data_IF_979975759238
#
_entry.id   IF_979975759238
#
_cell.length_a   1.000
_cell.length_b   1.000
_cell.length_c   1.000
_cell.angle_alpha   90.00
_cell.angle_beta   90.00
_cell.angle_gamma   90.00
#
_symmetry.space_group_name_H-M   'P 1'
#
loop_
_entity.id
_entity.type
_entity.pdbx_description
1 polymer ?
#
# COMPACT_ATOMS: atom_id res chain seq x y z
N UNK A 1 0.52 -24.46 8.95
CA UNK A 1 0.08 -23.00 9.36
C UNK A 1 0.92 -21.48 9.02
N UNK A 2 0.56 -21.08 8.29
CA UNK A 2 1.08 -19.96 6.96
C UNK A 2 1.68 -18.78 7.78
N UNK A 3 2.75 -18.68 7.96
CA UNK A 3 2.76 -17.37 9.26
C UNK A 3 3.61 -16.05 8.20
N UNK A 4 2.56 -15.11 8.49
CA UNK A 4 2.10 -14.42 7.90
C UNK A 4 3.07 -12.85 8.84
N UNK A 5 4.09 -12.37 8.30
CA UNK A 5 5.14 -10.73 8.71
C UNK A 5 4.40 -9.85 7.90
N UNK A 6 4.42 -9.01 8.97
CA UNK A 6 4.53 -7.23 8.57
C UNK A 6 5.70 -6.37 8.70
N UNK A 7 5.90 -5.87 7.84
CA UNK A 7 6.71 -4.56 7.84
C UNK A 7 6.62 -2.97 7.32
N UNK A 8 7.27 -2.19 7.98
CA UNK A 8 6.95 -0.77 7.97
C UNK A 8 7.67 -0.81 6.23
N UNK A 9 6.83 0.28 5.44
CA UNK A 9 7.64 0.39 4.17
C UNK A 9 8.40 1.51 4.77
N UNK A 10 9.91 1.20 4.05
CA UNK A 10 11.02 2.05 3.77
C UNK A 10 11.97 1.89 2.67
N UNK A 11 12.87 2.65 2.88
CA UNK A 11 13.83 2.81 1.56
C UNK A 11 14.32 1.30 1.31
N UNK A 12 14.63 0.73 1.96
CA UNK A 12 15.20 -0.86 1.96
C UNK A 12 14.46 -1.65 1.15
N UNK A 13 12.64 -1.53 1.38
CA UNK A 13 11.41 -2.30 0.87
C UNK A 13 10.81 -1.69 0.19
N UNK A 14 11.43 -0.77 -1.17
CA UNK A 14 10.82 -0.33 -1.79
C UNK A 14 11.28 -1.10 -3.35
N UNK A 15 11.79 -2.05 -3.54
CA UNK A 15 11.84 -3.40 -4.37
C UNK A 15 10.55 -3.97 -4.00
N UNK A 16 9.99 -4.46 -3.20
CA UNK A 16 9.18 -5.17 -2.65
C UNK A 16 7.84 -4.51 -2.54
N UNK A 17 7.55 -3.32 -2.48
CA UNK A 17 6.24 -2.97 -3.35
C UNK A 17 6.11 -2.54 -4.63
N UNK A 18 7.63 -2.08 -5.26
CA UNK A 18 7.58 -2.41 -6.73
C UNK A 18 6.85 -3.91 -7.22
N UNK A 19 7.82 -4.52 -6.95
CA UNK A 19 7.30 -6.12 -7.12
C UNK A 19 5.94 -6.45 -6.84
N UNK A 20 5.31 -5.96 -5.83
CA UNK A 20 3.77 -6.31 -5.36
C UNK A 20 2.79 -5.47 -6.17
N UNK A 21 3.12 -4.46 -6.40
CA UNK A 21 2.14 -3.55 -7.54
C UNK A 21 2.32 -3.63 -9.04
N UNK A 22 3.44 -4.69 -9.67
CA UNK A 22 3.84 -5.05 -10.71
C UNK A 22 3.34 -6.55 -11.21
N UNK A 23 3.05 -7.51 -10.27
CA UNK A 23 2.47 -8.79 -10.48
C UNK A 23 1.53 -8.52 -10.81
N UNK A 24 1.15 -9.05 -11.85
CA UNK A 24 0.17 -10.11 -12.31
C UNK A 24 -1.32 -10.07 -11.42
N UNK A 25 -2.61 -9.04 -11.52
CA UNK A 25 -3.48 -9.53 -10.45
C UNK A 25 -3.00 -8.25 -9.25
N UNK A 26 -1.95 -7.78 -9.24
CA UNK A 26 -1.77 -6.43 -8.17
C UNK A 26 -2.77 -6.18 -7.95
N UNK A 27 -2.91 -4.90 -6.94
CA UNK A 27 -4.19 -4.45 -6.84
C UNK A 27 -4.26 -3.11 -8.22
N UNK A 28 -4.80 -3.26 -9.26
CA UNK A 28 -4.05 -3.05 -10.97
C UNK A 28 -3.95 -0.93 -11.00
N UNK A 29 -4.74 -0.99 -9.95
CA UNK A 29 -4.24 0.69 -9.65
C UNK A 29 -3.95 1.49 -8.49
N UNK A 30 -3.70 0.70 -7.46
CA UNK A 30 -3.29 1.43 -5.94
C UNK A 30 -1.84 1.45 -6.10
N UNK A 31 -1.38 3.14 -6.29
CA UNK A 31 -0.19 3.51 -5.67
C UNK A 31 -0.31 4.85 -5.08
N UNK A 32 -1.13 4.42 -3.98
CA UNK A 32 -2.32 5.47 -3.01
C UNK A 32 -1.89 6.69 -2.47
N UNK A 33 -2.22 7.77 -3.91
CA UNK A 33 -2.40 9.54 -3.78
C UNK A 33 -3.67 9.57 -3.66
N UNK A 34 -4.87 8.78 -3.47
CA UNK A 34 -5.95 9.63 -3.91
C UNK A 34 -6.58 10.11 -2.37
N UNK A 35 -5.80 10.12 -1.44
CA UNK A 35 -5.53 11.30 -0.70
C UNK A 35 -4.18 11.94 0.37
N UNK A 36 -4.04 11.76 -0.66
CA UNK A 36 -1.96 12.11 -0.24
C UNK A 36 -1.60 13.30 -1.17
N UNK A 37 -1.89 13.06 -2.49
CA UNK A 37 -1.37 13.39 -3.65
C UNK A 37 -2.26 14.18 -5.01
N UNK A 38 -1.76 15.80 -4.86
CA UNK A 38 -2.31 16.33 -5.94
C UNK A 38 -2.86 15.73 -7.12
N UNK A 39 -4.00 16.93 -7.96
CA UNK A 39 -4.85 15.76 -9.43
C UNK A 39 -3.44 15.61 -10.61
N UNK A 40 -2.54 16.17 -10.33
CA UNK A 40 -1.30 15.57 -11.35
C UNK A 40 -0.55 14.30 -10.93
N UNK A 41 -0.32 14.00 -9.63
CA UNK A 41 -0.07 12.70 -8.96
C UNK A 41 -0.97 11.66 -8.80
N UNK A 42 -2.43 12.28 -9.29
CA UNK A 42 -2.97 11.02 -9.40
C UNK A 42 -4.00 10.39 -10.91
N UNK A 43 -3.33 11.15 -11.64
CA UNK A 43 -3.32 10.85 -13.41
C UNK A 43 -3.17 9.26 -13.57
N UNK A 44 -2.50 8.94 -13.77
CA UNK A 44 -1.98 7.83 -14.07
C UNK A 44 -0.91 6.70 -12.95
N UNK A 45 -0.88 5.61 -13.02
CA UNK A 45 0.08 4.56 -13.01
C UNK A 45 1.75 5.10 -12.30
N UNK A 46 1.99 5.79 -13.93
CA UNK A 46 3.36 6.35 -13.89
C UNK A 46 3.34 7.65 -12.46
N UNK A 47 2.67 8.00 -12.30
CA UNK A 47 2.67 9.64 -12.05
C UNK A 47 2.34 9.19 -10.74
N UNK A 48 1.33 8.41 -10.02
CA UNK A 48 1.29 7.70 -8.96
C UNK A 48 2.70 7.12 -8.27
N UNK A 49 3.39 6.12 -9.05
CA UNK A 49 4.57 5.69 -8.54
C UNK A 49 5.68 7.28 -8.54
N UNK A 50 6.13 7.85 -9.34
CA UNK A 50 6.95 8.94 -9.07
C UNK A 50 6.34 9.69 -7.97
N UNK A 51 5.48 9.97 -7.44
CA UNK A 51 4.56 10.22 -6.01
C UNK A 51 5.18 9.51 -4.91
N UNK A 52 5.40 8.10 -4.92
CA UNK A 52 4.97 7.49 -3.63
C UNK A 52 6.91 7.50 -3.59
N UNK A 53 7.54 7.33 -4.78
CA UNK A 53 8.91 7.03 -4.66
C UNK A 53 9.64 8.06 -3.99
N UNK A 54 9.41 9.23 -3.83
CA UNK A 54 10.64 10.59 -3.10
C UNK A 54 9.99 10.60 -1.42
N UNK A 55 8.78 10.26 -1.46
CA UNK A 55 8.14 9.51 -0.21
C UNK A 55 8.43 8.36 0.90
N UNK A 56 8.96 8.12 0.02
CA UNK A 56 9.75 6.45 0.86
C UNK A 56 10.76 6.79 0.89
N UNK A 57 11.32 7.30 -0.19
CA UNK A 57 12.97 7.68 -0.10
C UNK A 57 13.41 8.88 0.92
N UNK A 58 12.01 9.57 1.74
CA UNK A 58 12.42 10.84 2.73
C UNK A 58 11.96 10.31 4.09
N UNK A 59 11.44 8.85 4.37
CA UNK A 59 10.99 8.26 5.32
C UNK A 59 9.45 8.70 5.58
N UNK A 60 8.71 9.27 4.65
CA UNK A 60 7.68 9.44 5.23
C UNK A 60 7.15 8.40 5.33
N UNK A 61 5.87 8.15 6.13
CA UNK A 61 5.15 6.76 6.34
C UNK A 61 4.25 6.95 5.49
N UNK A 62 4.55 5.96 4.45
CA UNK A 62 3.67 5.48 3.10
C UNK A 62 2.60 3.87 3.50
N UNK A 63 3.12 3.17 4.75
CA UNK A 63 2.18 2.05 4.80
C UNK A 63 3.01 0.75 5.18
N UNK A 64 2.21 -0.09 5.52
CA UNK A 64 2.91 -1.47 5.84
C UNK A 64 2.79 -2.81 4.59
N UNK A 65 3.65 -3.27 4.46
CA UNK A 65 4.03 -4.09 3.62
C UNK A 65 3.79 -5.88 4.23
N UNK A 66 2.62 -6.62 4.17
CA UNK A 66 2.55 -8.02 4.40
C UNK A 66 3.17 -9.24 3.54
N UNK A 67 4.02 -10.18 4.22
CA UNK A 67 4.48 -10.68 3.83
C UNK A 67 4.34 -12.80 4.13
N UNK A 68 4.03 -13.13 2.82
CA UNK A 68 3.86 -15.08 3.22
C UNK A 68 5.07 -15.38 2.93
N UNK A 69 5.55 -16.38 4.04
CA UNK A 69 6.72 -17.25 3.59
C UNK A 69 8.25 -16.61 2.62
N UNK A 70 8.06 -14.98 3.10
CA UNK A 70 9.00 -13.95 2.92
C UNK A 70 8.64 -12.99 1.42
N UNK A 71 7.86 -13.99 0.92
CA UNK A 71 7.01 -12.75 -0.07
C UNK A 71 6.03 -11.92 0.13
N UNK A 72 6.28 -10.73 -0.45
CA UNK A 72 5.34 -9.63 -0.34
C UNK A 72 3.66 -10.00 -1.04
N UNK A 73 2.99 -10.07 -0.45
CA UNK A 73 1.58 -10.23 -0.95
C UNK A 73 0.24 -9.45 -0.49
N UNK A 74 0.27 -8.59 0.40
CA UNK A 74 -0.18 -7.50 0.97
C UNK A 74 0.19 -6.00 1.08
N UNK A 75 -0.53 -5.13 0.56
CA UNK A 75 0.02 -3.54 0.87
C UNK A 75 -1.20 -2.93 1.83
N UNK A 76 -1.08 -2.17 2.38
CA UNK A 76 -1.72 -1.11 3.53
C UNK A 76 -1.49 0.31 3.68
N UNK A 77 -2.07 0.91 2.80
CA UNK A 77 -1.43 2.77 2.81
C UNK A 77 -2.29 3.52 4.46
N UNK A 78 -0.84 3.33 4.94
CA UNK A 78 -1.27 4.22 6.23
C UNK A 78 -0.20 5.89 6.17
N UNK A 79 -0.99 6.66 6.35
CA UNK A 79 0.23 8.57 6.75
C UNK A 79 -0.67 8.86 7.53
N UNK A 80 0.08 9.83 8.12
CA UNK A 80 -0.56 10.63 9.29
C UNK A 80 -1.79 11.87 8.77
N UNK A 81 -2.57 12.10 9.68
CA UNK A 81 -4.10 12.68 9.27
C UNK A 81 -3.81 13.89 8.20
N UNK A 82 -2.32 14.56 9.39
CA UNK A 82 -1.98 16.03 8.86
C UNK A 82 -1.63 16.22 7.22
N UNK A 83 -1.41 15.13 6.41
CA UNK A 83 -1.16 15.21 4.69
C UNK A 83 -2.40 14.93 3.95
N UNK A 84 -3.78 15.09 4.57
CA UNK A 84 -4.68 15.05 3.68
C UNK A 84 -5.02 16.65 2.89
N UNK A 85 -5.41 16.52 2.10
CA UNK A 85 -5.89 17.94 2.15
C UNK A 85 -6.93 18.52 2.58
N UNK A 86 -6.41 19.64 3.46
CA UNK A 86 -7.03 19.89 5.07
C UNK A 86 -8.44 20.21 4.54
N UNK A 87 -9.42 19.55 5.05
CA UNK A 87 -10.97 20.47 5.22
C UNK A 87 -11.15 21.19 6.44
N UNK A 88 -11.89 22.34 6.19
CA UNK A 88 -11.82 23.05 7.43
C UNK A 88 -12.59 21.64 8.88
N UNK A 89 -11.74 22.09 9.96
CA UNK A 89 -12.37 21.71 11.01
C UNK A 89 -12.19 20.00 11.66
N UNK A 90 -11.13 19.36 10.79
CA UNK A 90 -10.40 18.03 10.94
C UNK A 90 -9.34 18.01 12.48
N UNK A 91 -9.41 17.57 13.61
CA UNK A 91 -9.09 17.35 14.88
C UNK A 91 -7.25 17.13 14.06
N UNK A 92 -6.23 17.24 14.74
CA UNK A 92 -4.75 16.86 14.34
C UNK A 92 -4.65 15.44 14.57
N UNK A 93 -4.87 14.28 15.04
CA UNK A 93 -4.51 13.24 15.38
C UNK A 93 -5.40 12.15 15.49
N UNK A 94 -5.98 11.59 14.77
CA UNK A 94 -6.70 10.56 14.27
C UNK A 94 -6.45 9.93 12.84
N UNK A 95 -5.92 8.46 13.61
CA UNK A 95 -5.23 7.41 12.22
C UNK A 95 -6.77 6.43 11.66
N UNK A 96 -6.38 6.16 10.29
CA UNK A 96 -7.74 5.92 9.79
C UNK A 96 -6.64 5.08 9.03
N UNK A 97 -7.06 3.85 8.80
CA UNK A 97 -6.42 2.39 8.11
C UNK A 97 -7.50 2.06 7.18
N UNK A 98 -7.50 1.97 6.08
CA UNK A 98 -8.23 0.30 5.40
C UNK A 98 -7.67 -0.10 4.78
N UNK A 99 -8.17 -1.53 4.97
CA UNK A 99 -7.53 -2.84 5.02
C UNK A 99 -8.17 -3.02 3.46
N UNK A 100 -6.80 -3.39 2.32
CA UNK A 100 -6.90 -3.38 0.85
C UNK A 100 -6.51 -4.98 1.25
N UNK A 101 -7.02 -6.21 1.06
CA UNK A 101 -6.75 -7.13 1.06
C UNK A 101 -6.80 -7.61 -0.09
N UNK A 102 -5.78 -8.18 -1.78
CA UNK A 102 -6.34 -8.59 -2.72
C UNK A 102 -6.88 -10.38 -2.71
N UNK A 103 -7.96 -10.76 -3.25
CA UNK A 103 -8.20 -11.77 -3.38
C UNK A 103 -6.88 -12.85 -3.77
N UNK A 104 -5.88 -13.37 -3.26
CA UNK A 104 -5.41 -14.61 -3.74
C UNK A 104 -6.39 -15.54 -4.03
N UNK A 105 -6.12 -15.96 -5.92
CA UNK A 105 -6.79 -16.85 -5.95
C UNK A 105 -6.28 -18.77 -5.78
N UNK A 106 -7.26 -18.62 -4.53
CA UNK A 106 -7.30 -19.73 -3.81
C UNK A 106 -7.75 -20.89 -4.61
N UNK A 107 -6.59 -21.85 -5.34
CA UNK A 107 -6.41 -22.50 -6.02
C UNK A 107 -7.75 -23.71 -5.20
N UNK A 108 -8.49 -24.44 -6.12
CA UNK A 108 -9.34 -24.99 -5.70
C UNK A 108 -9.10 -26.46 -4.85
N UNK A 109 -8.71 -26.50 -3.60
CA UNK A 109 -8.67 -27.61 -2.69
C UNK A 109 -9.99 -27.69 -2.14
N UNK A 110 -10.29 -29.31 -3.27
CA UNK A 110 -11.41 -29.78 -2.69
C UNK A 110 -11.90 -30.74 -1.28
N UNK A 111 -12.30 -29.64 -0.35
CA UNK A 111 -12.82 -30.73 1.29
C UNK A 111 -13.14 -32.36 0.77
N UNK A 112 -12.47 -33.35 1.32
CA UNK A 112 -13.37 -34.54 1.14
C UNK A 112 -14.41 -34.86 1.97
N UNK A 113 -15.16 -35.46 2.54
CA UNK A 113 -16.87 -35.26 3.60
C UNK A 113 -16.17 -34.62 4.82
#
# INVERSE_FOLDING_TARGET
MDRITFRVVGTDRWGDLEQLFESPGGPKNCWCMVWRGDPDERRDKKSKKAALEPRVMENVPVGLLGYLEGEPVAWVSIAPRARRVSQPGDPEDVWIGRLLSSPVSMGRAACPD
#
